data_IF_024415658667
#
_entry.id   IF_024415658667
#
_cell.length_a   1.000
_cell.length_b   1.000
_cell.length_c   1.000
_cell.angle_alpha   90.00
_cell.angle_beta   90.00
_cell.angle_gamma   90.00
#
_symmetry.space_group_name_H-M   'P 1'
#
loop_
_entity.id
_entity.type
_entity.pdbx_description
1 polymer ?
#
# COMPACT_ATOMS: atom_id res chain seq x y z
N UNK A 1 48.68 11.02 -0.04
CA UNK A 1 47.74 10.61 -1.50
C UNK A 1 48.53 11.54 -2.45
N UNK A 2 49.06 11.04 -3.78
CA UNK A 2 49.56 11.92 -4.70
C UNK A 2 48.57 12.33 -5.59
N UNK A 3 48.65 13.75 -5.63
CA UNK A 3 47.45 14.66 -6.15
C UNK A 3 46.18 13.97 -7.92
N UNK A 4 47.83 13.33 -8.16
CA UNK A 4 47.17 12.48 -9.58
C UNK A 4 46.10 11.56 -9.69
N UNK A 5 46.56 10.70 -7.87
CA UNK A 5 45.24 9.46 -7.92
C UNK A 5 44.13 9.58 -7.64
N UNK A 6 44.05 11.24 -6.73
CA UNK A 6 42.80 11.70 -6.50
C UNK A 6 42.05 11.74 -7.78
N UNK A 7 42.44 12.53 -8.88
CA UNK A 7 42.16 13.36 -10.37
C UNK A 7 41.55 12.18 -10.63
N UNK A 8 41.88 10.83 -11.39
CA UNK A 8 42.21 9.79 -11.47
C UNK A 8 40.65 8.93 -11.24
N UNK A 9 40.71 8.77 -10.06
CA UNK A 9 39.48 8.06 -9.01
C UNK A 9 38.48 9.50 -9.53
N UNK A 10 38.63 10.48 -9.12
CA UNK A 10 37.24 11.54 -9.72
C UNK A 10 36.69 11.38 -11.06
N UNK A 11 37.30 11.19 -11.96
CA UNK A 11 37.41 11.10 -13.29
C UNK A 11 36.47 9.56 -13.59
N UNK A 12 36.75 8.62 -13.13
CA UNK A 12 36.28 7.35 -12.98
C UNK A 12 34.98 7.28 -12.06
N UNK A 13 34.68 8.64 -11.06
CA UNK A 13 33.20 8.25 -10.64
C UNK A 13 32.07 9.17 -11.51
N UNK A 14 33.14 10.28 -12.09
CA UNK A 14 32.52 10.79 -13.18
C UNK A 14 31.48 10.38 -14.69
N UNK A 15 32.42 8.95 -14.93
CA UNK A 15 32.49 8.39 -15.93
C UNK A 15 30.92 7.17 -15.62
N UNK A 16 31.01 6.76 -14.16
CA UNK A 16 30.07 6.04 -13.69
C UNK A 16 28.83 6.89 -13.32
N UNK A 17 28.93 8.28 -13.42
CA UNK A 17 27.36 8.77 -12.93
C UNK A 17 26.94 9.14 -14.23
N UNK A 18 27.65 9.39 -15.31
CA UNK A 18 27.38 9.74 -16.73
C UNK A 18 26.39 8.15 -16.72
N UNK A 19 27.10 6.92 -16.79
CA UNK A 19 26.33 6.29 -17.12
C UNK A 19 25.38 5.81 -16.18
N UNK A 20 25.08 6.27 -15.27
CA UNK A 20 23.90 5.86 -14.23
C UNK A 20 22.87 6.60 -15.27
N UNK A 21 23.06 7.90 -15.02
CA UNK A 21 22.30 8.87 -16.05
C UNK A 21 21.57 8.15 -17.11
N UNK A 22 22.80 8.00 -18.14
CA UNK A 22 22.31 7.23 -19.30
C UNK A 22 21.08 6.05 -19.62
N UNK A 23 21.38 5.04 -18.03
CA UNK A 23 20.96 3.85 -17.95
C UNK A 23 19.20 4.21 -17.52
N UNK A 24 19.10 5.42 -16.74
CA UNK A 24 17.61 5.99 -16.43
C UNK A 24 17.21 6.76 -17.32
N UNK A 25 18.06 7.00 -18.30
CA UNK A 25 17.04 7.76 -19.33
C UNK A 25 16.46 6.78 -20.21
N UNK A 26 17.77 5.84 -21.04
CA UNK A 26 17.28 4.57 -21.52
C UNK A 26 16.01 3.52 -20.71
N UNK A 27 15.63 3.41 -19.51
CA UNK A 27 14.95 3.16 -18.90
C UNK A 27 13.78 3.91 -19.18
N UNK A 28 13.77 4.91 -19.02
CA UNK A 28 12.46 5.86 -18.89
C UNK A 28 11.72 5.96 -20.49
N UNK A 29 12.62 5.47 -21.52
CA UNK A 29 12.31 5.96 -23.11
C UNK A 29 11.70 4.03 -22.75
N UNK A 30 11.94 3.20 -22.30
CA UNK A 30 11.30 1.64 -22.30
C UNK A 30 10.21 1.80 -21.81
N UNK A 31 9.88 2.19 -20.43
CA UNK A 31 8.86 2.21 -19.65
C UNK A 31 7.77 3.15 -20.70
N UNK A 32 7.87 4.39 -20.73
CA UNK A 32 6.81 5.22 -22.45
C UNK A 32 6.51 4.13 -23.48
N UNK A 33 7.24 3.53 -23.75
CA UNK A 33 6.77 2.52 -25.23
C UNK A 33 5.90 1.08 -24.33
N UNK A 34 6.06 1.09 -22.90
CA UNK A 34 4.77 0.18 -22.22
C UNK A 34 3.35 0.38 -22.80
N UNK A 35 2.96 -0.12 -23.35
CA UNK A 35 1.25 -0.21 -22.99
C UNK A 35 0.89 0.29 -21.98
N UNK A 36 -0.22 1.34 -21.63
CA UNK A 36 -1.23 1.41 -20.33
C UNK A 36 -2.04 0.97 -20.50
N UNK A 37 -1.95 0.25 -19.17
CA UNK A 37 -3.50 -0.51 -19.00
C UNK A 37 -3.91 -0.02 -17.63
N UNK A 38 -4.37 1.00 -17.38
CA UNK A 38 -5.12 1.98 -16.91
C UNK A 38 -5.85 0.95 -15.33
N UNK A 39 -6.18 -0.20 -15.94
CA UNK A 39 -6.67 -0.98 -14.68
C UNK A 39 -6.04 -1.89 -14.10
N UNK A 40 -4.58 -1.93 -14.44
CA UNK A 40 -3.28 -2.53 -13.81
C UNK A 40 -2.49 -1.84 -13.18
N UNK A 41 -3.15 -2.58 -11.40
CA UNK A 41 -2.19 -1.83 -10.60
C UNK A 41 -0.63 -1.91 -10.32
N UNK A 42 -0.04 -1.22 -10.82
CA UNK A 42 1.83 -1.58 -10.53
C UNK A 42 2.13 -1.68 -9.29
N UNK A 43 1.81 -1.54 -7.92
CA UNK A 43 2.18 -0.97 -6.80
C UNK A 43 2.65 -2.19 -6.07
N UNK A 44 2.37 -3.64 -6.61
CA UNK A 44 2.07 -4.56 -6.05
C UNK A 44 3.88 -5.61 -7.10
N UNK A 45 3.61 -4.56 -8.06
CA UNK A 45 5.17 -5.01 -8.95
C UNK A 45 5.99 -4.26 -8.48
N UNK A 46 6.26 -3.00 -7.88
CA UNK A 46 7.29 -2.27 -7.91
C UNK A 46 7.35 -2.65 -7.17
N UNK A 47 6.66 -2.80 -5.58
CA UNK A 47 7.19 -3.49 -4.48
C UNK A 47 8.09 -4.63 -4.11
N UNK A 48 7.58 -5.47 -5.40
CA UNK A 48 8.56 -6.76 -5.76
C UNK A 48 9.60 -6.63 -6.33
N UNK A 49 9.71 -5.08 -6.92
CA UNK A 49 10.95 -4.96 -7.84
C UNK A 49 11.70 -3.96 -6.66
N UNK A 50 11.75 -3.72 -5.61
CA UNK A 50 12.44 -3.02 -4.71
C UNK A 50 12.92 -3.80 -3.69
N UNK A 51 11.65 -5.10 -3.34
CA UNK A 51 12.32 -6.55 -2.27
C UNK A 51 13.60 -6.85 -3.24
N UNK A 52 12.86 -7.36 -4.16
CA UNK A 52 14.16 -8.36 -4.88
C UNK A 52 15.74 -6.97 -5.62
N UNK A 53 15.61 -6.31 -5.85
CA UNK A 53 16.43 -5.53 -5.09
C UNK A 53 17.49 -5.44 -4.21
N UNK A 54 17.03 -5.25 -3.34
CA UNK A 54 17.47 -5.60 -1.66
C UNK A 54 17.89 -6.70 -1.33
N UNK A 55 17.23 -7.74 -2.01
CA UNK A 55 17.80 -9.58 -1.65
C UNK A 55 19.30 -9.22 -2.65
N UNK A 56 19.37 -8.90 -3.59
CA UNK A 56 21.03 -8.91 -4.50
C UNK A 56 21.51 -7.60 -3.43
N UNK A 57 21.41 -6.92 -2.78
CA UNK A 57 22.33 -5.75 -2.29
C UNK A 57 23.68 -6.37 -1.89
N UNK A 58 24.80 -5.92 -1.91
CA UNK A 58 25.83 -5.87 -1.52
C UNK A 58 26.37 -4.75 -1.38
N UNK A 59 27.85 -4.92 -0.05
CA UNK A 59 28.80 -3.94 0.40
C UNK A 59 27.75 -2.99 0.83
N UNK A 60 28.83 -1.52 0.95
CA UNK A 60 27.92 -0.74 2.30
C UNK A 60 27.23 0.40 1.66
N UNK A 61 26.52 0.09 0.81
CA UNK A 61 25.54 1.16 0.59
C UNK A 61 24.86 1.21 1.15
N UNK A 62 23.83 1.97 1.84
CA UNK A 62 22.71 1.86 3.17
C UNK A 62 21.80 0.96 2.16
N UNK A 63 21.26 0.09 2.44
CA UNK A 63 19.95 -0.55 2.13
C UNK A 63 18.70 -0.05 1.69
N UNK A 64 18.48 1.37 2.94
CA UNK A 64 17.09 2.38 3.09
C UNK A 64 17.60 3.36 1.48
N UNK A 65 19.04 3.76 1.62
CA UNK A 65 18.58 4.47 0.15
C UNK A 65 18.65 3.72 -1.16
N UNK A 66 19.43 3.15 -1.20
CA UNK A 66 18.77 2.41 -2.12
C UNK A 66 17.06 1.84 -2.47
N UNK A 67 16.97 1.48 -1.54
CA UNK A 67 15.56 1.00 -1.77
C UNK A 67 14.58 2.75 -1.90
N UNK A 68 14.99 3.87 -1.36
CA UNK A 68 14.25 5.36 -1.47
C UNK A 68 14.55 5.82 -2.55
N UNK A 69 16.23 5.37 -3.52
CA UNK A 69 16.20 5.95 -4.69
C UNK A 69 15.40 5.27 -5.82
N UNK A 70 15.30 3.76 -5.82
CA UNK A 70 14.14 3.02 -6.43
C UNK A 70 13.12 3.45 -6.58
N UNK A 71 12.61 4.21 -4.93
CA UNK A 71 10.88 4.22 -5.34
C UNK A 71 10.86 5.17 -5.87
N UNK A 72 12.05 6.69 -6.38
CA UNK A 72 11.81 7.81 -6.75
C UNK A 72 11.72 7.29 -8.43
N UNK A 73 12.52 7.01 -8.62
CA UNK A 73 12.69 6.26 -9.79
C UNK A 73 11.24 5.43 -10.42
N UNK A 74 10.92 4.67 -9.74
CA UNK A 74 9.86 3.74 -10.29
C UNK A 74 8.14 4.80 -9.68
N UNK A 75 7.93 5.81 -8.91
CA UNK A 75 7.04 7.22 -9.38
C UNK A 75 7.34 8.25 -10.32
N UNK A 76 8.62 8.29 -10.41
CA UNK A 76 8.75 9.22 -11.68
C UNK A 76 8.25 9.13 -12.87
N UNK A 77 8.61 7.27 -13.72
CA UNK A 77 7.63 6.43 -13.88
C UNK A 77 6.70 6.68 -13.96
N UNK A 78 5.89 6.19 -13.25
CA UNK A 78 4.28 6.48 -13.28
C UNK A 78 3.67 7.67 -13.61
N UNK A 79 4.48 8.82 -13.04
CA UNK A 79 4.15 10.21 -12.97
C UNK A 79 4.10 10.82 -14.39
N UNK A 80 5.06 10.09 -15.25
CA UNK A 80 5.08 10.15 -16.93
C UNK A 80 4.49 9.63 -17.72
N UNK A 81 4.05 8.72 -17.10
CA UNK A 81 2.41 7.27 -17.89
C UNK A 81 1.20 8.39 -17.70
N UNK A 82 0.95 8.69 -16.19
CA UNK A 82 -0.61 9.01 -16.19
C UNK A 82 -0.26 10.24 -14.78
N UNK A 83 -0.80 11.67 -14.41
CA UNK A 83 -0.85 12.64 -13.34
C UNK A 83 -1.86 11.90 -12.41
N UNK A 84 -1.07 11.15 -11.58
CA UNK A 84 -1.57 10.71 -10.45
C UNK A 84 -2.34 12.01 -9.35
N UNK A 85 -3.65 11.61 -9.46
CA UNK A 85 -3.94 12.71 -8.02
C UNK A 85 -4.75 11.93 -6.83
N UNK A 86 -4.31 12.75 -6.00
CA UNK A 86 -4.73 11.83 -4.60
C UNK A 86 -6.40 12.41 -3.51
N UNK A 87 -7.08 11.90 -3.29
CA UNK A 87 -7.98 12.34 -1.99
C UNK A 87 -7.47 11.76 -0.85
N UNK A 88 -7.18 12.98 0.09
CA UNK A 88 -6.45 12.33 1.09
C UNK A 88 -7.64 12.82 2.58
N UNK A 89 -7.49 12.13 3.36
CA UNK A 89 -8.49 11.90 4.55
C UNK A 89 -7.80 13.51 5.37
N UNK A 90 -8.86 14.43 6.16
CA UNK A 90 -7.98 14.97 6.41
C UNK A 90 -8.21 14.86 8.38
N UNK A 91 -7.35 14.92 8.89
CA UNK A 91 -6.74 15.00 9.97
C UNK A 91 -5.87 15.81 10.68
N UNK A 92 -5.83 16.07 11.61
CA UNK A 92 -5.05 17.39 13.04
C UNK A 92 -3.90 17.37 12.09
N UNK A 93 -3.20 15.61 11.81
CA UNK A 93 -2.44 15.30 11.39
C UNK A 93 -1.87 14.94 9.66
N UNK A 94 -2.63 16.13 8.52
CA UNK A 94 -2.50 15.73 7.64
C UNK A 94 -1.78 16.28 6.95
N UNK A 95 -1.09 17.23 7.35
CA UNK A 95 0.65 17.40 6.73
C UNK A 95 1.74 16.00 6.74
N UNK A 96 1.67 15.45 7.82
CA UNK A 96 2.39 13.91 7.96
C UNK A 96 1.63 12.86 6.91
N UNK A 97 0.38 12.84 6.92
CA UNK A 97 -0.24 12.50 5.66
C UNK A 97 0.23 12.35 4.52
N UNK A 98 0.58 13.76 3.95
CA UNK A 98 0.70 14.04 2.59
C UNK A 98 1.72 13.82 2.67
N UNK A 99 3.06 14.24 3.67
CA UNK A 99 4.31 13.91 3.54
C UNK A 99 4.91 12.24 3.42
N UNK A 100 3.74 11.43 3.92
CA UNK A 100 3.60 9.71 3.87
C UNK A 100 3.67 9.62 2.34
N UNK A 101 2.66 10.28 1.45
CA UNK A 101 1.88 9.91 0.08
C UNK A 101 3.44 10.59 -0.84
N UNK A 102 3.83 11.46 -0.43
CA UNK A 102 5.05 12.33 -1.27
C UNK A 102 6.30 11.43 -1.33
N UNK A 103 6.90 10.98 -0.17
CA UNK A 103 7.74 10.03 0.21
C UNK A 103 7.70 8.76 -0.81
N UNK A 104 6.40 8.48 -1.16
CA UNK A 104 5.96 6.83 -1.72
C UNK A 104 5.72 7.53 -3.14
N UNK A 105 4.77 8.42 -3.63
CA UNK A 105 4.61 8.58 -4.69
C UNK A 105 4.87 9.95 -5.61
N UNK A 106 6.27 10.38 -5.10
CA UNK A 106 7.02 11.80 -5.36
C UNK A 106 6.33 13.07 -5.28
N UNK A 107 6.88 14.36 -5.29
CA UNK A 107 6.57 15.44 -5.20
C UNK A 107 5.55 16.02 -6.26
N UNK A 108 5.46 15.04 -6.81
CA UNK A 108 4.66 15.91 -8.43
C UNK A 108 3.41 15.52 -8.35
N UNK A 109 2.79 14.63 -7.26
CA UNK A 109 1.52 14.24 -7.01
C UNK A 109 0.51 15.30 -6.57
N UNK A 110 -0.25 15.29 -7.21
CA UNK A 110 -1.51 16.52 -6.98
C UNK A 110 -2.44 15.92 -5.90
N UNK A 111 -3.10 16.76 -4.94
CA UNK A 111 -4.50 16.09 -4.01
C UNK A 111 -5.02 17.15 -3.42
N UNK A 112 -6.11 16.28 -2.95
CA UNK A 112 -7.45 17.45 -2.89
C UNK A 112 -7.52 16.35 -0.86
N UNK A 113 -7.57 17.36 -0.10
CA UNK A 113 -8.30 17.20 0.82
C UNK A 113 -9.68 16.92 1.32
N UNK A 114 -10.25 15.88 2.45
CA UNK A 114 -11.53 15.65 2.44
C UNK A 114 -11.71 15.35 4.02
N UNK A 115 -12.81 16.10 4.71
CA UNK A 115 -13.70 15.83 5.86
C UNK A 115 -14.24 14.61 6.56
N UNK A 116 -14.61 13.62 5.37
CA UNK A 116 -15.09 12.87 5.86
C UNK A 116 -14.57 11.40 4.65
N UNK A 117 -14.23 10.38 5.29
CA UNK A 117 -13.99 9.14 4.29
C UNK A 117 -15.07 8.94 3.31
N UNK A 118 -16.61 8.97 3.51
CA UNK A 118 -17.40 8.95 2.24
C UNK A 118 -16.95 10.51 1.24
N UNK A 119 -16.61 11.19 1.77
CA UNK A 119 -16.30 12.21 0.43
C UNK A 119 -14.66 11.37 -0.29
N UNK A 120 -13.77 11.04 0.90
CA UNK A 120 -12.82 10.65 -0.05
C UNK A 120 -13.32 9.53 -1.03
N UNK A 121 -13.77 8.35 -0.63
CA UNK A 121 -14.43 7.26 -1.80
C UNK A 121 -15.10 7.90 -2.81
N UNK A 122 -16.35 9.26 -2.54
CA UNK A 122 -16.65 9.93 -3.65
C UNK A 122 -16.04 10.05 -4.60
N UNK A 123 -15.20 11.08 -4.25
CA UNK A 123 -14.21 11.79 -5.37
C UNK A 123 -13.07 10.46 -6.09
N UNK A 124 -13.12 8.92 -5.53
CA UNK A 124 -12.23 8.04 -6.40
C UNK A 124 -13.36 7.34 -7.05
N UNK A 125 -14.68 7.38 -6.96
CA UNK A 125 -16.01 7.09 -7.20
C UNK A 125 -16.20 7.76 -8.70
N UNK A 126 -16.38 8.80 -8.81
CA UNK A 126 -16.49 9.76 -9.39
C UNK A 126 -15.49 10.24 -10.60
N UNK A 127 -14.31 9.38 -10.14
CA UNK A 127 -12.99 9.39 -11.02
C UNK A 127 -12.66 10.46 -11.09
N UNK A 128 -12.57 11.29 -9.96
CA UNK A 128 -12.02 12.91 -10.12
C UNK A 128 -10.45 12.61 -9.76
N UNK A 129 -9.83 11.49 -8.51
CA UNK A 129 -8.84 11.25 -8.40
C UNK A 129 -8.59 9.76 -8.18
N UNK A 130 -7.27 9.28 -8.69
CA UNK A 130 -7.39 7.75 -8.41
C UNK A 130 -7.03 6.79 -7.52
N UNK A 131 -6.85 8.09 -6.79
CA UNK A 131 -6.33 7.61 -5.33
C UNK A 131 -7.05 8.04 -4.08
N UNK A 132 -7.06 7.06 -2.86
CA UNK A 132 -7.90 7.89 -1.64
C UNK A 132 -7.07 7.33 -0.80
N UNK A 133 -6.25 8.37 0.27
CA UNK A 133 -5.37 7.77 1.16
C UNK A 133 -6.38 8.14 2.66
N UNK A 134 -6.13 7.01 2.96
CA UNK A 134 -6.55 6.89 4.50
C UNK A 134 -6.09 6.89 5.96
N UNK A 135 -6.12 6.99 7.05
CA UNK A 135 -4.92 6.51 8.06
C UNK A 135 -6.00 5.41 8.46
N UNK A 136 -4.94 4.45 8.67
CA UNK A 136 -5.34 3.07 9.01
C UNK A 136 -6.05 2.98 10.52
N UNK A 137 -5.43 4.18 11.63
CA UNK A 137 -6.39 4.20 13.36
C UNK A 137 -6.71 5.73 12.70
N UNK A 138 -8.26 5.79 13.24
CA UNK A 138 -9.06 7.46 13.42
C UNK A 138 -9.88 6.65 14.06
N UNK A 139 -10.08 7.31 15.11
CA UNK A 139 -11.36 7.01 16.05
C UNK A 139 -12.57 7.49 15.72
N UNK A 140 -12.49 8.57 15.01
CA UNK A 140 -13.64 8.91 14.17
C UNK A 140 -14.24 8.18 13.15
N UNK A 141 -13.42 7.76 12.25
CA UNK A 141 -13.74 7.00 10.85
C UNK A 141 -14.38 5.11 11.60
N UNK A 142 -13.46 5.02 13.00
CA UNK A 142 -13.66 3.66 13.11
C UNK A 142 -14.93 3.31 14.54
N UNK A 143 -15.83 4.65 14.44
CA UNK A 143 -16.68 4.32 15.25
C UNK A 143 -17.84 3.41 13.66
N UNK A 144 -18.17 4.00 12.63
CA UNK A 144 -18.59 2.75 11.87
C UNK A 144 -17.63 1.99 10.86
N UNK A 145 -17.90 0.76 10.93
CA UNK A 145 -17.15 -0.18 9.97
C UNK A 145 -17.38 0.19 8.42
N UNK A 146 -16.36 1.46 8.50
CA UNK A 146 -16.25 1.79 7.23
C UNK A 146 -15.51 1.23 5.90
N UNK A 147 -15.11 -0.54 6.03
CA UNK A 147 -14.08 -1.61 4.99
C UNK A 147 -15.61 -2.27 5.25
N UNK A 148 -16.75 -2.15 5.39
CA UNK A 148 -17.76 -2.77 5.09
C UNK A 148 -18.92 -2.13 3.82
N UNK A 149 -18.11 -1.33 3.41
CA UNK A 149 -18.45 -0.52 1.94
C UNK A 149 -17.74 -1.17 0.98
N UNK A 150 -16.67 -2.12 0.75
CA UNK A 150 -15.72 -2.55 0.08
C UNK A 150 -15.94 -3.82 -0.37
N UNK A 151 -16.80 -3.99 -1.83
CA UNK A 151 -17.27 -5.46 -2.25
C UNK A 151 -16.09 -6.33 -2.40
N UNK A 152 -16.84 -7.81 -1.91
CA UNK A 152 -15.42 -8.61 -2.15
C UNK A 152 -15.35 -9.20 -3.85
N UNK A 153 -16.23 -9.11 -4.46
CA UNK A 153 -16.55 -9.27 -5.64
C UNK A 153 -16.49 -7.99 -6.90
N UNK A 154 -16.33 -7.92 -7.85
CA UNK A 154 -16.13 -7.43 -8.83
C UNK A 154 -15.23 -5.80 -9.09
N UNK A 155 -15.83 -4.73 -10.07
CA UNK A 155 -14.98 -3.21 -9.53
C UNK A 155 -15.83 -2.94 -8.60
N UNK A 156 -14.65 -2.90 -7.75
CA UNK A 156 -14.84 -1.96 -6.40
C UNK A 156 -13.88 -1.04 -5.83
N UNK A 157 -14.24 -0.87 -5.00
CA UNK A 157 -13.12 0.17 -4.16
C UNK A 157 -12.16 -0.82 -3.12
N UNK A 158 -10.97 -0.90 -3.09
CA UNK A 158 -10.02 -1.77 -2.82
C UNK A 158 -8.93 -1.08 -2.47
N UNK A 159 -8.30 -1.40 -1.14
CA UNK A 159 -7.20 -1.26 -0.30
C UNK A 159 -5.88 -1.98 -1.27
N UNK A 160 -4.91 -1.44 -2.07
CA UNK A 160 -4.19 -1.75 -2.62
C UNK A 160 -2.63 -1.50 -2.41
N UNK A 161 -2.49 -0.55 -1.01
CA UNK A 161 -1.14 -0.76 -0.25
C UNK A 161 -0.77 -0.38 0.85
N UNK A 162 -0.56 -0.11 2.14
CA UNK A 162 -0.16 0.09 3.18
C UNK A 162 1.35 1.19 3.55
N UNK A 163 1.23 2.05 3.82
CA UNK A 163 1.88 3.50 3.89
C UNK A 163 2.92 3.51 5.13
N UNK A 164 3.97 3.85 5.29
CA UNK A 164 5.14 3.84 4.90
C UNK A 164 5.52 1.88 4.38
N UNK A 165 5.59 2.27 2.84
CA UNK A 165 5.99 1.15 2.64
C UNK A 165 7.48 0.61 3.19
N UNK A 166 8.50 1.67 3.35
CA UNK A 166 9.68 1.63 3.56
C UNK A 166 9.70 1.96 5.44
N UNK A 167 9.51 0.92 6.04
CA UNK A 167 9.82 1.63 7.51
C UNK A 167 11.70 1.37 8.12
N UNK A 168 12.09 2.53 8.58
CA UNK A 168 12.87 2.23 9.76
C UNK A 168 12.41 1.93 10.61
N UNK A 169 13.51 1.55 11.50
CA UNK A 169 13.71 1.18 13.07
C UNK A 169 13.85 2.42 13.85
N UNK A 170 14.97 3.05 13.68
CA UNK A 170 15.05 4.04 14.59
C UNK A 170 14.63 5.08 14.28
N UNK A 171 13.67 5.28 13.40
CA UNK A 171 12.87 6.73 13.31
C UNK A 171 11.05 6.54 13.52
N UNK A 172 10.70 6.54 14.79
CA UNK A 172 8.90 6.05 14.51
C UNK A 172 8.16 7.71 14.25
N UNK A 173 8.92 8.28 12.70
CA UNK A 173 8.43 9.86 13.19
C UNK A 173 6.74 9.80 12.22
N UNK A 174 6.45 9.16 12.22
CA UNK A 174 5.31 8.69 11.25
C UNK A 174 4.57 7.20 12.03
N UNK A 175 3.92 8.09 13.26
CA UNK A 175 2.70 7.48 14.21
C UNK A 175 1.54 6.86 13.69
N UNK A 176 1.35 7.36 12.07
CA UNK A 176 0.42 6.70 11.58
C UNK A 176 0.79 6.48 10.46
N UNK A 177 0.34 4.96 10.50
CA UNK A 177 0.09 4.33 9.04
C UNK A 177 -1.08 4.56 8.38
N UNK A 178 -0.60 4.32 6.58
CA UNK A 178 -2.05 4.77 5.73
C UNK A 178 -2.78 3.61 4.99
N UNK A 179 -3.73 3.52 4.44
CA UNK A 179 -4.44 2.58 3.42
C UNK A 179 -4.43 3.46 2.14
N UNK A 180 -3.97 2.87 1.22
CA UNK A 180 -4.10 3.47 -0.02
C UNK A 180 -5.83 2.66 -1.06
N UNK A 181 -6.41 3.74 -1.40
CA UNK A 181 -7.57 2.81 -1.57
C UNK A 181 -7.76 2.97 -2.84
N UNK A 182 -8.23 2.38 -3.99
CA UNK A 182 -8.23 2.74 -5.36
C UNK A 182 -9.50 1.67 -6.24
N UNK A 183 -10.27 2.19 -7.60
CA UNK A 183 -10.91 1.00 -7.95
C UNK A 183 -10.48 0.05 -8.88
N UNK A 184 -9.69 -0.41 -8.14
CA UNK A 184 -8.74 -1.61 -9.04
C UNK A 184 -8.55 -2.59 -8.55
N UNK A 185 -8.44 -4.10 -8.69
CA UNK A 185 -7.61 -4.62 -7.90
C UNK A 185 -6.20 -4.70 -7.45
N UNK A 186 -5.91 -5.19 -6.35
CA UNK A 186 -4.21 -5.28 -6.00
C UNK A 186 -3.32 -5.79 -6.22
N UNK A 187 -2.51 -5.90 -7.24
CA UNK A 187 -1.37 -6.88 -7.70
C UNK A 187 -0.35 -7.56 -6.60
N UNK A 188 -0.58 -8.41 -7.19
CA UNK A 188 0.52 -9.92 -6.30
C UNK A 188 1.74 -9.06 -6.30
N UNK A 189 2.29 -9.28 -4.99
CA UNK A 189 4.14 -9.05 -5.07
C UNK A 189 5.16 -10.12 -4.59
N UNK A 190 4.37 -11.29 -3.81
CA UNK A 190 5.24 -12.42 -3.85
C UNK A 190 5.22 -12.77 -2.24
N UNK A 191 5.16 -11.23 -1.56
CA UNK A 191 5.05 -10.82 0.19
C UNK A 191 4.14 -10.04 0.55
N UNK A 192 2.84 -10.98 0.74
CA UNK A 192 1.77 -9.86 0.79
C UNK A 192 0.54 -10.06 2.11
N UNK A 193 0.13 -8.93 2.57
CA UNK A 193 -1.25 -9.28 3.35
C UNK A 193 -2.37 -8.99 3.22
N UNK A 194 -3.44 -9.80 2.99
CA UNK A 194 -4.74 -9.17 3.03
C UNK A 194 -5.51 -8.53 4.31
N UNK A 195 -6.47 -8.02 3.44
CA UNK A 195 -7.33 -7.52 4.83
C UNK A 195 -9.18 -7.88 4.46
N UNK A 196 -9.20 -8.48 5.51
CA UNK A 196 -10.90 -9.40 5.80
C UNK A 196 -11.74 -8.77 6.47
N UNK A 197 -12.96 -8.09 6.11
CA UNK A 197 -14.12 -7.61 6.84
C UNK A 197 -14.84 -8.79 7.26
N UNK A 198 -15.38 -8.81 8.49
CA UNK A 198 -15.60 -9.71 9.40
C UNK A 198 -17.18 -9.50 10.22
N UNK A 199 -18.06 -9.81 9.53
CA UNK A 199 -19.28 -8.98 10.59
C UNK A 199 -19.31 -10.27 11.42
N UNK A 200 -19.75 -10.33 12.53
CA UNK A 200 -20.54 -11.15 13.75
C UNK A 200 -21.46 -10.57 14.45
N UNK A 201 -22.32 -11.54 15.34
CA UNK A 201 -22.96 -10.83 16.56
C UNK A 201 -21.92 -10.99 17.52
N UNK A 202 -22.73 -9.82 18.54
CA UNK A 202 -21.66 -9.32 19.63
C UNK A 202 -21.30 -10.12 20.82
N UNK A 203 -21.85 -11.04 20.81
CA UNK A 203 -21.03 -12.42 21.68
C UNK A 203 -20.22 -13.05 20.59
N UNK A 204 -19.57 -12.54 19.57
CA UNK A 204 -18.88 -13.70 19.31
C UNK A 204 -17.35 -12.71 19.56
N UNK A 205 -16.62 -13.68 20.11
CA UNK A 205 -15.06 -13.14 20.85
C UNK A 205 -14.11 -12.97 19.70
N UNK A 206 -13.01 -12.00 19.84
CA UNK A 206 -12.15 -12.11 18.87
C UNK A 206 -11.67 -13.54 18.84
N UNK A 207 -10.72 -13.92 19.92
CA UNK A 207 -10.14 -15.24 19.67
C UNK A 207 -11.06 -16.59 18.83
N UNK A 208 -12.14 -16.28 19.25
CA UNK A 208 -13.59 -17.12 18.25
C UNK A 208 -13.00 -16.72 16.68
N UNK A 209 -12.84 -15.74 16.19
CA UNK A 209 -12.57 -15.24 14.92
C UNK A 209 -11.46 -15.52 14.30
N UNK A 210 -10.48 -15.39 15.39
CA UNK A 210 -9.01 -15.73 15.02
C UNK A 210 -8.56 -17.62 14.78
N UNK A 211 -9.19 -18.39 15.71
CA UNK A 211 -9.25 -19.75 15.56
C UNK A 211 -9.92 -20.04 14.13
N UNK A 212 -11.32 -19.96 13.84
CA UNK A 212 -12.11 -19.71 12.86
C UNK A 212 -11.10 -19.46 11.38
N UNK A 213 -10.37 -18.42 11.66
CA UNK A 213 -9.46 -18.22 10.23
C UNK A 213 -8.15 -18.92 10.38
N UNK A 214 -7.67 -19.49 11.76
CA UNK A 214 -6.89 -20.18 11.25
C UNK A 214 -7.00 -21.57 10.96
N UNK A 215 -8.25 -22.21 11.81
CA UNK A 215 -9.00 -23.54 10.95
C UNK A 215 -9.27 -24.05 9.47
N UNK A 216 -9.43 -22.04 9.05
CA UNK A 216 -9.68 -21.92 7.77
C UNK A 216 -8.32 -22.09 6.52
N UNK A 217 -7.23 -22.42 7.67
CA UNK A 217 -5.70 -22.02 6.84
C UNK A 217 -5.38 -20.68 6.45
N UNK A 218 -5.95 -19.63 7.14
CA UNK A 218 -5.54 -18.16 6.84
C UNK A 218 -3.96 -18.37 8.08
N UNK A 219 -3.11 -17.72 7.62
CA UNK A 219 -1.76 -17.64 8.41
C UNK A 219 -1.53 -16.32 8.97
N UNK A 220 -0.79 -16.12 10.41
CA UNK A 220 -1.04 -15.51 11.15
C UNK A 220 -2.32 -13.92 11.14
N UNK A 221 -3.51 -14.52 11.44
CA UNK A 221 -4.61 -13.61 11.04
C UNK A 221 -4.38 -12.70 12.93
N UNK A 222 -4.89 -11.35 12.36
CA UNK A 222 -4.74 -10.36 13.33
C UNK A 222 -6.00 -9.39 13.26
N UNK A 223 -6.27 -8.88 14.30
CA UNK A 223 -7.41 -7.78 13.93
C UNK A 223 -7.03 -6.78 14.59
N UNK A 224 -7.07 -5.45 13.40
CA UNK A 224 -6.37 -4.32 13.54
C UNK A 224 -7.77 -3.54 13.89
N UNK A 225 -8.53 -3.56 13.50
CA UNK A 225 -10.46 -2.66 13.52
C UNK A 225 -11.24 -3.73 14.50
N UNK A 226 -12.23 -2.46 14.87
CA UNK A 226 -13.61 -3.00 15.84
C UNK A 226 -14.39 -2.06 15.35
N UNK A 227 -15.80 -2.30 14.86
CA UNK A 227 -16.64 -0.93 15.11
C UNK A 227 -18.10 -1.65 15.14
N UNK A 228 -19.06 -0.87 15.97
CA UNK A 228 -20.12 -1.15 16.44
C UNK A 228 -20.82 -0.79 14.39
N UNK A 229 -21.75 -2.05 14.48
CA UNK A 229 -22.71 -2.16 12.94
C UNK A 229 -23.82 -1.75 13.74
N UNK A 230 -24.50 -2.37 14.69
CA UNK A 230 -25.71 -1.91 15.33
C UNK A 230 -25.68 -2.34 17.15
N UNK A 231 -26.93 -2.49 17.06
CA UNK A 231 -27.33 -3.34 18.68
C UNK A 231 -26.69 -4.52 18.98
N UNK A 232 -27.09 -5.51 17.40
CA UNK A 232 -26.83 -6.85 17.56
C UNK A 232 -25.29 -7.30 16.63
N UNK A 233 -24.84 -6.87 16.28
CA UNK A 233 -23.41 -7.01 15.48
C UNK A 233 -22.70 -5.93 15.57
N UNK A 234 -21.31 -6.30 15.65
CA UNK A 234 -19.79 -5.89 15.12
C UNK A 234 -19.48 -6.08 13.61
N UNK A 235 -18.26 -5.77 13.49
CA UNK A 235 -17.52 -5.53 12.39
C UNK A 235 -16.05 -5.79 12.67
N UNK A 236 -15.62 -6.43 12.06
CA UNK A 236 -13.51 -6.40 12.59
C UNK A 236 -13.16 -6.50 11.35
N UNK A 237 -12.10 -5.53 11.44
CA UNK A 237 -10.98 -5.84 10.08
C UNK A 237 -9.87 -6.39 10.48
N UNK A 238 -9.63 -7.60 9.66
CA UNK A 238 -8.70 -8.22 10.14
C UNK A 238 -7.40 -8.81 8.97
N UNK A 239 -6.05 -8.83 9.39
CA UNK A 239 -5.11 -8.72 8.32
C UNK A 239 -4.45 -10.69 8.08
N UNK A 240 -4.37 -11.36 7.21
CA UNK A 240 -4.40 -12.53 7.07
C UNK A 240 -2.84 -12.48 6.52
N UNK A 241 -2.43 -13.32 6.10
CA UNK A 241 -1.09 -13.47 5.64
C UNK A 241 -1.07 -13.99 4.12
N UNK A 242 -0.12 -13.89 3.09
CA UNK A 242 -0.72 -13.88 1.52
C UNK A 242 -1.99 -13.38 0.61
N UNK A 243 -1.85 -13.04 -0.26
CA UNK A 243 -2.56 -12.68 -1.38
C UNK A 243 -3.55 -13.66 -1.61
N UNK A 244 -5.23 -12.36 -1.19
CA UNK A 244 -5.99 -13.60 -1.47
C UNK A 244 -6.97 -12.94 -2.72
N UNK A 245 -7.51 -13.99 -3.55
CA UNK A 245 -7.56 -14.04 -4.96
C UNK A 245 -9.87 -13.76 -4.43
N UNK A 246 -10.38 -13.34 -5.18
CA UNK A 246 -12.05 -13.18 -4.70
C UNK A 246 -12.75 -13.95 -4.38
N UNK A 247 -12.42 -15.44 -5.14
CA UNK A 247 -12.97 -16.52 -5.20
C UNK A 247 -12.16 -17.89 -4.15
N UNK A 248 -11.38 -16.95 -3.25
CA UNK A 248 -10.71 -17.79 -2.51
C UNK A 248 -11.50 -19.09 -1.41
N UNK A 249 -11.19 -19.93 -1.79
CA UNK A 249 -12.43 -21.47 -1.47
C UNK A 249 -12.32 -21.41 0.22
N UNK A 250 -11.43 -21.42 1.15
CA UNK A 250 -11.25 -20.66 2.54
C UNK A 250 -12.34 -20.12 2.79
N UNK A 251 -12.97 -19.32 1.98
CA UNK A 251 -13.96 -18.47 2.52
C UNK A 251 -15.05 -18.77 2.39
N UNK A 252 -15.43 -19.94 1.79
CA UNK A 252 -16.68 -20.61 1.89
C UNK A 252 -17.10 -21.56 3.70
N UNK A 253 -16.21 -22.09 4.47
CA UNK A 253 -16.82 -22.39 5.18
C UNK A 253 -16.57 -20.89 6.34
N UNK A 254 -16.40 -20.18 6.44
CA UNK A 254 -16.18 -19.27 7.32
C UNK A 254 -17.83 -18.03 6.70
N UNK A 255 -18.30 -18.21 5.75
CA UNK A 255 -19.39 -17.48 5.05
C UNK A 255 -20.49 -18.66 5.91
N UNK A 256 -20.76 -19.46 6.44
CA UNK A 256 -21.91 -20.15 6.97
C UNK A 256 -21.29 -19.98 8.18
N UNK A 257 -20.47 -19.60 8.81
CA UNK A 257 -19.49 -19.19 10.06
C UNK A 257 -20.21 -18.04 10.89
N UNK A 258 -19.82 -16.68 10.25
CA UNK A 258 -20.11 -15.35 9.90
C UNK A 258 -20.97 -14.53 9.40
N UNK A 259 -21.78 -13.58 10.06
CA UNK A 259 -23.10 -12.88 8.99
C UNK A 259 -22.26 -12.23 8.00
N UNK A 260 -21.62 -12.27 7.28
CA UNK A 260 -20.37 -11.58 6.64
C UNK A 260 -19.41 -11.83 6.16
N UNK A 261 -18.72 -11.88 5.45
CA UNK A 261 -17.01 -11.57 5.22
C UNK A 261 -16.79 -11.18 4.25
N UNK A 262 -15.80 -10.32 3.72
CA UNK A 262 -15.78 -9.90 2.53
C UNK A 262 -13.85 -9.48 2.01
N UNK A 263 -13.25 -9.54 1.01
CA UNK A 263 -11.86 -9.36 1.07
C UNK A 263 -11.86 -7.50 0.63
N UNK A 264 -11.37 -6.96 1.59
CA UNK A 264 -11.30 -5.50 1.30
C UNK A 264 -10.21 -4.84 0.55
N UNK A 265 -9.11 -5.74 0.46
CA UNK A 265 -7.77 -5.81 -0.25
C UNK A 265 -6.86 -6.19 0.09
N UNK A 266 -5.79 -6.29 -0.92
CA UNK A 266 -4.64 -6.60 -0.09
C UNK A 266 -3.03 -5.87 -0.95
N UNK A 267 -2.43 -6.06 0.07
CA UNK A 267 -0.97 -5.23 -0.46
C UNK A 267 0.20 -5.75 0.15
N UNK A 268 1.36 -5.21 -0.23
CA UNK A 268 2.51 -5.55 -0.77
C UNK A 268 3.12 -5.48 0.91
N UNK A 269 3.65 -6.37 1.81
CA UNK A 269 3.64 -6.43 2.92
C UNK A 269 5.50 -4.63 3.20
N UNK A 270 4.97 -3.79 4.00
CA UNK A 270 6.27 -3.13 4.23
C UNK A 270 7.18 -3.25 4.70
N UNK A 271 8.28 -2.84 4.32
CA UNK A 271 9.76 -3.38 4.46
C UNK A 271 10.11 -2.51 5.39
N UNK A 272 10.81 -3.78 6.91
CA UNK A 272 11.59 -2.63 7.71
C UNK A 272 13.29 -2.76 7.45
N UNK A 273 13.56 -1.50 7.50
CA UNK A 273 15.15 -1.68 6.80
C UNK A 273 16.06 -0.53 8.49
#
# INVERSE_FOLDING_TARGET
>A
MPKEQSADMQKQIDEIDLKLYNLLIHRTELVERQPVNPVENTLGKEAAAIKNLLKFHRGNFPRYVIAKIWREILSASACLREKLKFSVFETDSCDDLINIVQEHFGSYAEYVTRSSFGQVMTVITNHEAQLGIIPCDNHEMNLKPWWSGFSSTGEGLKIIAKLPFLKRKENPLTESDVYVVALTHPAQSGDDVSLLGIEVNNDVSVSTIVEALENAGYRNPKIQLMAKVDDENKSYLAEVDGFLKPNDDRLKPLRAQFNNINIVGSYARPIEL
#
